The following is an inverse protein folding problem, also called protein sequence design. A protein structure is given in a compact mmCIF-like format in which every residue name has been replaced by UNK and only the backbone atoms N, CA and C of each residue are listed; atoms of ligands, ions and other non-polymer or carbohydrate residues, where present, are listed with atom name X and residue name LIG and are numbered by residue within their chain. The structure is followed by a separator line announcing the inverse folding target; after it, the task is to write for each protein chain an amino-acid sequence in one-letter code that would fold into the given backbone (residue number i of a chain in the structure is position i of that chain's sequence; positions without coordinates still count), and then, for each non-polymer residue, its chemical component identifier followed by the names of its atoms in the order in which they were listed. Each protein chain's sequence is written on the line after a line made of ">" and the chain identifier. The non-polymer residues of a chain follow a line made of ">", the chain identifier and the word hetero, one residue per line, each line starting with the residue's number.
data_IF_482937039234
#
_entry.id   IF_482937039234
#
_cell.length_a   1.000
_cell.length_b   1.000
_cell.length_c   1.000
_cell.angle_alpha   90.00
_cell.angle_beta   90.00
_cell.angle_gamma   90.00
#
_symmetry.space_group_name_H-M   'P 1'
#
loop_
_entity.id
_entity.type
_entity.pdbx_description
1 polymer ?
#
# COMPACT_ATOMS: atom_id res chain seq x y z
N UNK A 1 11.52 -24.45 7.89
CA UNK A 1 11.20 -23.34 6.80
C UNK A 1 10.46 -22.06 6.82
N UNK A 2 10.51 -21.26 7.35
CA UNK A 2 9.60 -20.05 7.32
C UNK A 2 10.12 -18.47 7.07
N UNK A 3 9.93 -18.00 5.78
CA UNK A 3 9.62 -16.43 5.98
C UNK A 3 10.99 -15.74 5.80
N UNK A 4 11.11 -15.74 4.35
CA UNK A 4 11.43 -14.53 3.42
C UNK A 4 11.00 -14.29 2.63
N UNK A 5 9.87 -14.12 1.94
CA UNK A 5 9.05 -13.31 1.19
C UNK A 5 8.73 -11.79 1.39
N UNK A 6 7.84 -11.44 3.04
CA UNK A 6 7.93 -10.46 3.35
C UNK A 6 9.05 -9.19 3.24
N UNK A 7 9.96 -9.81 3.96
CA UNK A 7 11.08 -8.54 4.19
C UNK A 7 11.83 -8.45 2.86
N UNK A 8 11.64 -8.92 1.68
CA UNK A 8 12.27 -8.94 0.31
C UNK A 8 11.43 -8.50 -0.60
N UNK A 9 9.91 -8.15 -0.05
CA UNK A 9 8.88 -7.36 -0.73
C UNK A 9 9.63 -5.50 -0.37
N UNK A 10 9.87 -5.98 1.23
CA UNK A 10 9.86 -4.35 1.66
C UNK A 10 11.44 -3.41 0.90
N UNK A 11 12.36 -4.46 0.67
CA UNK A 11 13.74 -4.39 -0.16
C UNK A 11 13.47 -3.84 -0.97
N UNK A 12 13.08 -4.55 -2.27
CA UNK A 12 12.23 -4.56 -3.52
C UNK A 12 11.72 -3.01 -3.96
N UNK A 13 10.77 -3.16 -3.17
CA UNK A 13 9.93 -1.88 -3.01
C UNK A 13 10.71 -0.50 -2.60
N UNK A 14 11.31 -0.73 -1.36
CA UNK A 14 12.55 0.53 -1.51
C UNK A 14 13.23 0.84 -2.24
N UNK A 15 13.98 -0.41 -3.06
CA UNK A 15 15.01 -0.15 -4.58
C UNK A 15 14.61 0.34 -5.58
N UNK A 16 13.40 0.20 -5.91
CA UNK A 16 12.29 0.53 -7.00
C UNK A 16 12.10 2.49 -6.89
N UNK A 17 12.08 2.55 -5.86
CA UNK A 17 11.13 3.97 -5.16
C UNK A 17 12.72 4.67 -5.47
N UNK A 18 13.83 4.15 -4.95
CA UNK A 18 15.47 5.12 -5.50
C UNK A 18 15.40 4.94 -6.68
N UNK A 19 15.04 3.75 -7.78
CA UNK A 19 15.76 3.64 -8.60
C UNK A 19 13.87 4.83 -9.42
N UNK A 20 13.40 5.10 -9.01
CA UNK A 20 12.32 6.41 -9.44
C UNK A 20 13.17 7.69 -9.10
N UNK A 21 13.19 7.58 -7.92
CA UNK A 21 13.81 9.06 -7.48
C UNK A 21 15.07 9.42 -8.00
N UNK A 22 16.20 8.63 -8.74
CA UNK A 22 17.18 8.63 -9.80
C UNK A 22 16.90 9.49 -10.56
N UNK A 23 15.90 9.37 -11.40
CA UNK A 23 15.37 9.87 -12.55
C UNK A 23 14.76 11.22 -12.59
N UNK A 24 13.44 11.26 -11.30
CA UNK A 24 12.70 12.13 -11.24
C UNK A 24 13.41 13.76 -10.47
N UNK A 25 14.34 13.41 -9.94
CA UNK A 25 15.60 14.39 -9.25
C UNK A 25 16.02 15.23 -10.03
N UNK A 26 16.36 14.81 -11.76
CA UNK A 26 16.97 15.55 -12.70
C UNK A 26 15.92 15.69 -13.73
N UNK A 27 14.43 15.84 -13.11
CA UNK A 27 13.43 16.31 -14.14
C UNK A 27 13.47 17.55 -14.02
N UNK A 28 12.50 18.30 -14.61
CA UNK A 28 12.08 19.68 -14.23
C UNK A 28 10.48 19.59 -14.86
N UNK A 29 9.28 20.13 -14.58
CA UNK A 29 8.14 20.83 -14.77
C UNK A 29 8.21 22.58 -14.91
N UNK A 30 8.11 22.64 -16.45
CA UNK A 30 8.14 23.93 -16.80
C UNK A 30 9.40 24.55 -16.38
N UNK A 31 9.81 25.07 -15.73
CA UNK A 31 10.83 26.20 -15.00
C UNK A 31 11.78 25.42 -14.04
N UNK A 32 10.65 24.79 -12.80
CA UNK A 32 11.00 24.37 -11.77
C UNK A 32 11.30 22.83 -11.78
N UNK A 33 12.59 22.80 -10.56
CA UNK A 33 12.99 21.01 -10.34
C UNK A 33 11.76 20.24 -9.95
N UNK A 34 11.75 19.14 -10.67
CA UNK A 34 10.17 18.10 -10.96
C UNK A 34 10.02 17.35 -9.15
N UNK A 35 11.28 17.37 -8.30
CA UNK A 35 11.69 16.34 -7.08
C UNK A 35 12.57 17.32 -6.45
N UNK A 36 12.45 17.23 -5.15
CA UNK A 36 14.11 18.24 -4.21
C UNK A 36 13.56 17.16 -3.17
N UNK A 37 12.90 16.13 -2.78
CA UNK A 37 13.43 15.09 -1.72
C UNK A 37 14.58 14.72 -1.91
N UNK A 38 15.27 14.40 -0.65
CA UNK A 38 16.59 13.54 -0.40
C UNK A 38 16.24 12.28 -0.38
N UNK A 39 17.53 11.30 -0.27
CA UNK A 39 17.23 9.67 -0.27
C UNK A 39 17.11 9.58 0.93
N UNK A 40 17.65 10.15 2.00
CA UNK A 40 16.90 9.99 3.48
C UNK A 40 15.35 10.55 3.83
N UNK A 41 15.03 10.62 2.69
CA UNK A 41 13.51 10.93 3.00
C UNK A 41 12.49 9.68 2.19
N UNK A 42 13.24 8.84 1.73
CA UNK A 42 12.52 7.87 0.93
C UNK A 42 12.53 6.67 1.53
N UNK A 43 11.74 5.98 0.94
CA UNK A 43 11.17 4.32 1.78
C UNK A 43 11.16 4.24 3.50
N UNK A 44 10.69 3.26 4.06
CA UNK A 44 10.55 2.60 5.26
C UNK A 44 8.97 2.80 5.47
N UNK A 45 8.46 2.72 6.98
CA UNK A 45 7.10 1.96 7.13
C UNK A 45 6.58 3.48 7.86
N UNK A 46 6.67 4.22 7.50
CA UNK A 46 6.47 5.71 7.55
C UNK A 46 4.89 6.10 6.84
N UNK A 47 4.25 7.45 7.55
CA UNK A 47 3.18 7.91 6.84
C UNK A 47 3.25 8.30 5.57
N UNK A 48 4.27 8.59 5.30
CA UNK A 48 4.79 9.80 4.36
C UNK A 48 4.89 8.86 2.49
N UNK A 49 4.50 10.13 1.83
CA UNK A 49 4.34 9.39 0.05
C UNK A 49 5.80 9.15 0.31
N UNK A 50 5.80 8.04 -0.70
CA UNK A 50 7.09 7.66 -1.51
C UNK A 50 8.29 8.62 -2.29
N UNK A 51 7.36 9.08 -3.18
CA UNK A 51 7.81 10.21 -3.76
C UNK A 51 6.85 11.38 -3.84
N UNK A 52 7.17 12.60 -3.94
CA UNK A 52 6.37 13.76 -3.45
C UNK A 52 7.10 15.16 -4.25
N UNK A 53 6.57 15.43 -5.30
CA UNK A 53 6.93 16.38 -6.39
C UNK A 53 6.27 17.79 -6.19
N UNK A 54 6.73 18.57 -7.07
CA UNK A 54 6.61 20.11 -6.82
C UNK A 54 5.70 20.36 -8.39
N UNK A 55 4.56 21.04 -8.06
CA UNK A 55 3.99 21.31 -9.34
C UNK A 55 3.39 22.94 -8.91
N UNK A 56 3.20 23.64 -7.52
CA UNK A 56 2.70 24.71 -7.36
C UNK A 56 3.72 24.86 -5.92
N UNK A 57 3.55 23.92 -5.26
CA UNK A 57 4.57 24.27 -4.03
C UNK A 57 5.47 23.39 -3.91
N UNK A 58 6.41 23.35 -3.32
CA UNK A 58 7.52 22.01 -2.43
C UNK A 58 6.65 20.95 -2.10
N UNK A 59 6.97 19.57 -2.56
CA UNK A 59 6.57 18.81 -1.89
C UNK A 59 4.65 18.40 -1.91
N UNK A 60 4.49 19.42 -2.90
CA UNK A 60 3.02 19.32 -3.13
C UNK A 60 2.18 17.60 -3.79
N UNK A 61 2.68 17.09 -4.91
CA UNK A 61 1.74 16.51 -5.14
C UNK A 61 3.01 14.71 -5.12
N UNK A 62 2.22 14.35 -3.93
CA UNK A 62 2.40 12.73 -3.71
C UNK A 62 2.02 11.61 -5.23
N UNK A 63 3.08 10.95 -5.16
CA UNK A 63 3.50 10.03 -6.06
C UNK A 63 3.32 8.60 -5.57
N UNK A 64 2.36 7.54 -5.68
CA UNK A 64 2.65 6.17 -4.87
C UNK A 64 3.26 5.11 -5.26
N UNK A 65 4.34 4.34 -4.88
CA UNK A 65 5.18 3.78 -6.17
C UNK A 65 4.90 2.22 -5.65
N UNK A 66 4.38 1.22 -6.50
CA UNK A 66 4.66 -0.36 -6.17
C UNK A 66 4.99 -1.03 -7.61
N UNK A 67 6.15 -1.99 -6.53
CA UNK A 67 6.17 -3.16 -7.44
C UNK A 67 4.90 -3.82 -7.80
N UNK A 68 4.50 -4.37 -8.95
CA UNK A 68 3.58 -4.82 -9.38
C UNK A 68 3.05 -6.48 -8.83
N UNK A 69 3.66 -6.62 -8.77
CA UNK A 69 3.66 -8.08 -7.89
C UNK A 69 3.49 -7.99 -6.23
N UNK A 70 3.37 -6.35 -5.97
CA UNK A 70 3.37 -6.08 -4.26
C UNK A 70 1.99 -6.16 -4.12
N UNK A 71 1.49 -7.44 -2.83
CA UNK A 71 0.09 -7.82 -2.65
C UNK A 71 -1.01 -6.89 -1.98
N UNK A 72 -0.20 -5.88 -1.00
CA UNK A 72 -0.78 -5.28 -0.04
C UNK A 72 -0.82 -3.39 -0.23
N UNK A 73 -1.55 -2.99 -1.46
CA UNK A 73 -2.01 -1.59 -1.38
C UNK A 73 -2.80 -0.81 -0.39
N UNK A 74 -1.78 -0.15 0.02
CA UNK A 74 -2.43 0.96 1.34
C UNK A 74 -3.28 -0.36 2.27
N UNK A 75 -2.33 -0.59 3.72
CA UNK A 75 -3.03 -1.24 4.82
C UNK A 75 -3.41 -0.43 5.99
N UNK A 76 -4.40 -1.61 6.38
CA UNK A 76 -4.75 -0.91 7.68
C UNK A 76 -4.76 -2.01 9.03
N UNK A 77 -4.41 -2.04 10.08
CA UNK A 77 -4.79 -3.21 11.04
C UNK A 77 -5.70 -2.81 11.76
N UNK A 78 -6.59 -4.31 12.16
CA UNK A 78 -8.12 -4.10 12.84
C UNK A 78 -7.61 -4.42 14.22
N UNK A 79 -8.62 -3.99 14.84
CA UNK A 79 -8.89 -4.29 16.17
C UNK A 79 -10.14 -5.13 16.31
N UNK A 80 -10.52 -5.91 16.99
CA UNK A 80 -12.05 -6.82 17.13
C UNK A 80 -12.42 -6.06 18.50
N UNK A 81 -13.71 -5.20 18.73
CA UNK A 81 -14.42 -4.69 19.24
C UNK A 81 -15.68 -5.12 19.75
N UNK A 82 -15.40 -6.38 21.14
CA UNK A 82 -16.09 -6.88 21.60
C UNK A 82 -17.52 -6.44 22.12
N UNK A 83 -17.72 -5.92 22.09
CA UNK A 83 -19.14 -4.71 23.17
C UNK A 83 -19.64 -4.78 21.57
N UNK A 84 -19.32 -4.20 20.59
CA UNK A 84 -20.39 -3.64 19.14
C UNK A 84 -20.00 -5.19 18.75
N UNK A 85 -18.89 -6.48 18.57
CA UNK A 85 -18.89 -7.26 17.74
C UNK A 85 -18.55 -6.98 16.34
N UNK A 86 -17.95 -6.01 16.47
CA UNK A 86 -17.19 -4.95 15.12
C UNK A 86 -16.05 -5.15 14.62
N UNK A 87 -15.67 -5.59 13.47
CA UNK A 87 -14.02 -4.66 13.02
C UNK A 87 -13.66 -3.62 13.02
N UNK A 88 -12.55 -3.05 13.67
CA UNK A 88 -12.67 -1.47 13.39
C UNK A 88 -11.10 -1.26 13.40
N UNK A 89 -10.80 0.01 12.51
CA UNK A 89 -9.46 0.12 12.56
C UNK A 89 -8.40 0.48 13.79
N UNK A 90 -7.51 -0.07 13.63
CA UNK A 90 -6.56 0.39 15.39
C UNK A 90 -6.49 1.93 15.33
N UNK A 91 -6.31 2.45 16.76
CA UNK A 91 -5.90 3.77 16.88
C UNK A 91 -4.79 3.78 16.02
N UNK A 92 -3.82 2.76 16.54
CA UNK A 92 -2.25 2.65 16.09
C UNK A 92 -1.63 2.56 14.86
N UNK A 93 -2.97 3.02 13.56
CA UNK A 93 -2.71 2.95 12.01
C UNK A 93 -2.14 4.52 11.76
N UNK A 94 -1.31 4.37 11.00
CA UNK A 94 -0.43 5.43 10.19
C UNK A 94 -1.48 5.90 9.08
N UNK A 95 -2.59 5.38 8.89
CA UNK A 95 -3.29 5.78 7.76
C UNK A 95 -4.60 6.95 8.05
N UNK A 96 -4.85 7.78 7.28
CA UNK A 96 -5.91 8.92 7.20
C UNK A 96 -6.97 8.29 7.72
N UNK A 97 -7.69 8.68 8.76
CA UNK A 97 -8.86 8.60 9.42
C UNK A 97 -10.15 8.44 8.61
N UNK A 98 -10.19 9.00 7.33
CA UNK A 98 -10.89 8.56 6.36
C UNK A 98 -10.74 7.43 5.47
N UNK A 99 -9.42 7.16 5.26
CA UNK A 99 -9.01 6.04 4.99
C UNK A 99 -9.52 4.64 5.70
N UNK A 100 -9.29 4.64 7.12
CA UNK A 100 -9.65 3.96 7.72
C UNK A 100 -11.52 3.66 7.66
N UNK A 101 -12.18 4.54 7.83
CA UNK A 101 -14.09 4.60 7.74
C UNK A 101 -14.10 3.93 6.12
N UNK A 102 -13.53 3.53 5.80
CA UNK A 102 -13.76 3.05 4.39
C UNK A 102 -13.41 1.56 4.35
N UNK A 103 -12.31 1.26 5.24
CA UNK A 103 -12.16 -0.32 5.48
C UNK A 103 -13.41 -0.50 6.16
N UNK A 104 -13.59 0.08 7.27
CA UNK A 104 -14.65 -0.52 8.49
C UNK A 104 -16.41 -0.10 7.44
N UNK A 105 -16.18 0.62 6.62
CA UNK A 105 -17.51 0.55 5.88
C UNK A 105 -17.66 -0.61 4.98
N UNK A 106 -16.32 -1.03 4.46
CA UNK A 106 -16.82 -2.56 3.44
C UNK A 106 -16.68 -3.60 4.18
N UNK A 107 -16.00 -4.02 5.12
CA UNK A 107 -16.06 -4.93 6.01
C UNK A 107 -17.39 -4.92 7.23
N UNK A 108 -18.02 -3.78 7.74
CA UNK A 108 -18.84 -3.94 8.38
C UNK A 108 -19.90 -4.88 8.69
N UNK A 109 -20.78 -5.19 7.78
CA UNK A 109 -21.41 -6.45 7.60
C UNK A 109 -21.02 -8.19 7.23
N UNK A 110 -19.29 -7.81 7.11
CA UNK A 110 -18.86 -9.10 6.88
C UNK A 110 -18.72 -9.82 7.99
N UNK A 111 -18.63 -11.12 7.93
CA UNK A 111 -18.32 -12.45 8.97
C UNK A 111 -16.95 -12.47 8.34
N UNK A 112 -15.96 -12.17 9.47
CA UNK A 112 -14.51 -12.81 9.35
C UNK A 112 -14.05 -13.92 10.19
N UNK A 113 -13.19 -14.44 9.74
CA UNK A 113 -12.70 -16.17 10.31
C UNK A 113 -13.96 -16.55 10.75
N UNK A 114 -15.02 -16.65 10.26
CA UNK A 114 -16.57 -17.66 10.24
C UNK A 114 -16.62 -17.12 11.98
N UNK A 115 -16.57 -15.96 12.27
CA UNK A 115 -16.97 -15.44 13.25
C UNK A 115 -16.48 -15.51 14.45
N UNK A 116 -15.15 -16.24 14.59
CA UNK A 116 -14.10 -16.09 15.69
C UNK A 116 -13.03 -14.91 15.67
N UNK A 117 -12.77 -15.33 17.21
CA UNK A 117 -11.38 -14.31 17.41
C UNK A 117 -10.23 -14.64 17.38
N UNK A 118 -9.39 -14.14 16.40
CA UNK A 118 -8.03 -14.68 16.47
C UNK A 118 -7.62 -14.73 18.02
N UNK A 119 -6.94 -15.88 18.46
CA UNK A 119 -6.60 -15.99 19.97
C UNK A 119 -5.27 -15.08 20.44
N UNK A 120 -4.67 -14.51 19.41
CA UNK A 120 -3.78 -13.54 20.08
C UNK A 120 -4.38 -12.20 20.21
N UNK A 121 -5.48 -12.18 19.98
CA UNK A 121 -5.88 -10.21 20.16
C UNK A 121 -6.68 -10.70 21.67
N UNK A 122 -6.78 -11.74 22.45
CA UNK A 122 -7.22 -11.93 23.42
C UNK A 122 -6.40 -12.49 24.56
N UNK A 123 -5.32 -13.04 24.64
CA UNK A 123 -4.22 -13.02 24.93
C UNK A 123 -2.34 -13.48 24.39
N UNK A 124 -1.55 -13.02 24.65
CA UNK A 124 -0.14 -13.60 24.22
C UNK A 124 0.07 -14.67 24.18
N UNK A 125 0.63 -14.73 23.14
CA UNK A 125 0.55 -16.59 22.30
C UNK A 125 2.37 -16.34 21.92
N UNK A 126 2.64 -17.80 21.49
CA UNK A 126 4.10 -17.85 21.12
C UNK A 126 3.82 -18.49 19.58
N UNK A 127 4.98 -18.05 19.21
CA UNK A 127 5.00 -18.76 17.34
C UNK A 127 4.56 -20.02 17.55
N UNK A 128 4.99 -21.04 18.42
CA UNK A 128 4.62 -22.67 18.19
C UNK A 128 3.20 -23.03 18.27
N UNK A 129 2.47 -22.40 19.33
CA UNK A 129 1.42 -22.38 19.70
C UNK A 129 0.38 -21.88 18.69
N UNK A 130 1.00 -20.40 17.92
CA UNK A 130 0.02 -19.45 16.59
C UNK A 130 -0.06 -20.31 15.63
N UNK A 131 1.54 -21.49 15.32
CA UNK A 131 1.66 -22.46 14.23
C UNK A 131 0.57 -23.60 14.40
N UNK A 132 0.47 -24.32 15.76
CA UNK A 132 -0.11 -25.68 16.06
C UNK A 132 -1.97 -24.73 15.71
N UNK A 133 -2.45 -23.83 16.37
CA UNK A 133 -3.78 -23.52 16.01
C UNK A 133 -3.50 -23.11 14.28
N UNK A 134 -3.12 -22.45 13.66
CA UNK A 134 -3.41 -22.13 12.18
C UNK A 134 -3.37 -23.75 11.31
N UNK A 135 -2.44 -24.95 11.88
CA UNK A 135 -2.54 -26.35 11.18
C UNK A 135 -4.01 -26.88 11.78
N UNK A 136 -4.68 -26.67 12.74
CA UNK A 136 -5.41 -27.14 13.40
C UNK A 136 -7.64 -26.68 12.78
N UNK A 137 -7.19 -25.78 12.58
CA UNK A 137 -8.06 -24.97 11.33
C UNK A 137 -7.81 -23.48 10.47
N UNK A 138 -8.58 -23.37 9.38
CA UNK A 138 -8.42 -22.79 8.05
C UNK A 138 -9.42 -21.07 8.38
N UNK A 139 -9.82 -21.75 9.63
CA UNK A 139 -10.78 -20.46 10.02
C UNK A 139 -9.57 -18.91 10.33
N UNK A 140 -8.60 -18.81 10.05
CA UNK A 140 -7.50 -17.58 10.30
C UNK A 140 -6.42 -17.61 9.03
N UNK A 141 -6.84 -18.48 8.12
CA UNK A 141 -6.27 -17.63 6.82
C UNK A 141 -7.14 -16.97 5.79
N UNK A 142 -5.99 -16.60 4.93
CA UNK A 142 -6.53 -15.22 4.58
C UNK A 142 -7.61 -15.46 3.71
N UNK A 143 -8.25 -14.16 4.00
CA UNK A 143 -9.55 -14.04 3.27
C UNK A 143 -9.89 -13.10 2.03
N UNK A 144 -10.03 -13.00 0.99
CA UNK A 144 -10.37 -12.41 0.07
C UNK A 144 -11.86 -11.83 0.20
N UNK A 145 -11.97 -10.29 -0.24
CA UNK A 145 -13.44 -9.88 -0.09
C UNK A 145 -13.40 -8.67 -1.54
N UNK A 146 -14.69 -8.87 -2.31
CA UNK A 146 -14.71 -8.27 -3.48
C UNK A 146 -15.05 -6.79 -3.21
N UNK A 147 -14.25 -5.76 -3.42
CA UNK A 147 -14.87 -4.18 -3.12
C UNK A 147 -14.81 -3.54 -4.40
N UNK A 148 -15.57 -2.27 -4.38
CA UNK A 148 -15.60 -1.42 -5.42
C UNK A 148 -14.43 -1.22 -6.35
N UNK A 149 -14.56 -0.94 -7.54
CA UNK A 149 -13.19 -0.87 -8.34
C UNK A 149 -12.18 0.85 -8.08
N UNK A 150 -13.08 1.28 -7.52
CA UNK A 150 -12.28 2.49 -7.12
C UNK A 150 -11.65 2.65 -5.21
N UNK A 151 -12.07 1.29 -5.15
CA UNK A 151 -11.44 1.36 -3.59
C UNK A 151 -10.07 1.94 -3.36
N UNK A 152 -9.28 1.70 -4.56
CA UNK A 152 -7.31 2.20 -4.03
C UNK A 152 -7.68 3.14 -4.44
N UNK A 153 -8.31 3.93 -5.01
CA UNK A 153 -8.22 5.24 -6.08
C UNK A 153 -8.64 6.32 -4.08
N UNK A 154 -9.94 5.80 -3.69
CA UNK A 154 -10.66 6.63 -3.09
C UNK A 154 -9.54 6.83 -1.63
N UNK A 155 -9.00 5.35 -1.36
CA UNK A 155 -7.72 5.21 -0.18
C UNK A 155 -6.67 5.86 -0.23
N UNK A 156 -6.05 6.38 -1.16
CA UNK A 156 -5.04 7.12 -1.92
C UNK A 156 -5.25 8.61 -1.93
N UNK A 157 -6.24 8.89 -1.94
CA UNK A 157 -7.25 10.63 -2.55
C UNK A 157 -7.48 10.99 -1.05
N UNK A 158 -7.60 9.99 -0.18
CA UNK A 158 -7.98 10.73 1.33
C UNK A 158 -6.24 11.06 2.19
N UNK A 159 -5.06 10.30 1.54
CA UNK A 159 -3.70 10.61 1.94
C UNK A 159 -2.96 11.94 0.91
N UNK A 160 -4.04 12.32 0.16
CA UNK A 160 -3.55 13.45 -0.54
C UNK A 160 -2.85 12.83 -1.95
N UNK A 161 -2.86 11.87 -2.43
CA UNK A 161 -2.24 11.01 -3.47
C UNK A 161 -2.82 10.84 -4.66
N UNK A 162 -2.51 11.18 -5.80
CA UNK A 162 -3.59 11.56 -6.93
C UNK A 162 -2.65 10.66 -8.38
N UNK A 163 -1.05 10.27 -8.13
CA UNK A 163 -0.94 9.41 -9.34
C UNK A 163 -0.50 8.05 -8.24
N UNK A 164 0.00 6.72 -9.58
CA UNK A 164 0.18 5.66 -9.04
C UNK A 164 1.59 5.12 -10.14
N UNK A 165 2.99 5.25 -9.64
CA UNK A 165 3.71 4.32 -10.81
C UNK A 165 3.89 3.16 -10.15
N UNK A 166 3.52 1.80 -11.26
CA UNK A 166 3.58 0.85 -11.04
C UNK A 166 4.85 -0.04 -12.08
N UNK A 167 5.49 -0.72 -11.29
CA UNK A 167 6.79 -1.36 -12.06
C UNK A 167 5.98 -2.31 -13.41
N UNK A 168 7.14 -1.90 -14.67
CA UNK A 168 6.57 -2.68 -15.93
C UNK A 168 4.80 -2.44 -16.20
N UNK A 169 4.46 -1.64 -15.76
CA UNK A 169 3.20 -1.04 -16.14
C UNK A 169 2.62 0.25 -16.42
N UNK A 170 4.25 1.46 -15.98
CA UNK A 170 3.86 2.65 -15.49
C UNK A 170 3.16 3.28 -14.96
N UNK A 171 3.20 4.99 -15.19
CA UNK A 171 2.27 6.14 -14.68
C UNK A 171 1.06 6.10 -14.31
N UNK A 172 0.15 6.29 -13.71
CA UNK A 172 -1.37 6.10 -13.61
C UNK A 172 -1.81 7.49 -13.24
N UNK A 173 -2.93 7.90 -13.05
CA UNK A 173 -3.38 9.13 -12.64
C UNK A 173 -4.46 8.61 -11.54
N UNK A 174 -5.10 8.82 -10.40
CA UNK A 174 -6.19 8.08 -9.63
C UNK A 174 -7.23 9.01 -9.36
N UNK A 175 -7.69 9.46 -10.87
CA UNK A 175 -9.01 9.75 -11.46
C UNK A 175 -8.65 11.74 -11.67
N UNK A 176 -7.76 12.47 -11.04
CA UNK A 176 -7.86 13.62 -11.55
C UNK A 176 -5.92 13.78 -11.42
N UNK A 177 -6.10 14.00 -13.31
CA UNK A 177 -4.53 14.22 -13.97
C UNK A 177 -4.31 15.71 -13.74
N UNK A 178 -4.03 15.53 -12.23
CA UNK A 178 -3.66 17.76 -12.16
C UNK A 178 -2.15 17.96 -12.11
N UNK A 179 -1.32 17.32 -12.86
CA UNK A 179 0.01 17.51 -12.96
C UNK A 179 -0.19 17.89 -14.80
N UNK A 180 -1.68 17.56 -15.60
CA UNK A 180 -1.23 16.96 -17.15
C UNK A 180 -0.50 16.16 -17.22
N UNK A 181 -0.08 15.18 -16.95
CA UNK A 181 1.12 14.25 -17.41
C UNK A 181 0.35 13.46 -18.51
N UNK A 182 -0.88 13.49 -18.75
CA UNK A 182 -1.52 12.48 -19.76
C UNK A 182 -1.59 11.35 -20.09
N UNK A 183 -1.35 10.86 -18.75
CA UNK A 183 -1.25 9.21 -18.47
C UNK A 183 -2.74 8.76 -18.04
N UNK A 184 -3.19 7.15 -18.49
CA UNK A 184 -4.39 6.89 -18.38
C UNK A 184 -4.55 6.82 -16.87
N UNK A 185 -5.84 6.63 -16.52
CA UNK A 185 -6.64 6.21 -15.31
C UNK A 185 -6.30 5.18 -14.73
N UNK A 186 -6.17 4.85 -13.34
CA UNK A 186 -5.80 3.59 -12.79
C UNK A 186 -6.87 2.44 -12.92
N UNK A 187 -7.65 1.66 -14.02
CA UNK A 187 -8.75 0.64 -13.78
C UNK A 187 -8.44 -0.14 -13.51
N UNK A 188 -8.58 -0.81 -12.42
CA UNK A 188 -8.78 -2.63 -12.19
C UNK A 188 -9.86 -2.83 -11.78
N UNK A 189 -10.02 -4.42 -11.69
CA UNK A 189 -10.63 -4.95 -10.59
C UNK A 189 -10.01 -4.96 -8.89
N UNK A 190 -10.75 -5.26 -8.16
CA UNK A 190 -10.24 -4.60 -6.77
C UNK A 190 -10.55 -5.77 -5.73
N UNK A 191 -9.79 -6.03 -4.89
CA UNK A 191 -10.19 -7.12 -4.05
C UNK A 191 -9.69 -6.88 -2.46
N UNK A 192 -9.94 -6.49 -1.38
CA UNK A 192 -9.96 -6.49 -0.04
C UNK A 192 -9.01 -8.05 0.62
N UNK A 193 -7.48 -7.71 1.23
CA UNK A 193 -7.57 -9.14 1.28
C UNK A 193 -6.79 -9.11 2.90
N UNK A 194 -7.76 -9.40 3.99
CA UNK A 194 -8.11 -9.99 5.61
C UNK A 194 -6.86 -10.98 5.84
N UNK A 195 -5.84 -10.66 6.57
CA UNK A 195 -5.14 -11.84 7.18
C UNK A 195 -4.63 -11.39 8.43
N UNK A 196 -3.82 -12.51 8.75
CA UNK A 196 -3.12 -12.65 10.13
C UNK A 196 -1.89 -12.55 9.82
N UNK A 197 -1.05 -11.14 10.52
CA UNK A 197 0.09 -11.31 10.07
C UNK A 197 1.24 -11.20 11.44
N UNK A 198 1.97 -11.98 10.96
CA UNK A 198 3.52 -12.04 12.67
C UNK A 198 4.29 -10.59 11.89
N UNK A 199 4.56 -9.70 13.03
CA UNK A 199 5.43 -9.03 12.92
C UNK A 199 7.08 -9.52 13.41
N UNK A 200 6.73 -10.33 14.57
CA UNK A 200 8.26 -10.29 15.01
C UNK A 200 7.26 -12.15 15.85
N UNK A 201 8.15 -13.05 15.63
CA UNK A 201 7.72 -14.49 16.24
C UNK A 201 8.24 -14.22 17.97
N UNK A 202 9.25 -13.76 18.59
CA UNK A 202 9.81 -13.60 19.67
C UNK A 202 10.16 -12.45 20.28
N UNK A 203 9.07 -11.67 21.19
CA UNK A 203 9.66 -10.24 21.91
C UNK A 203 10.48 -10.70 23.26
N UNK A 204 10.71 -9.59 23.85
CA UNK A 204 11.64 -10.03 25.29
C UNK A 204 10.68 -10.40 26.22
N UNK A 205 9.52 -10.89 25.80
CA UNK A 205 8.79 -12.24 27.12
C UNK A 205 8.56 -13.73 26.69
N UNK A 206 9.15 -13.51 25.26
CA UNK A 206 9.17 -14.85 24.77
C UNK A 206 8.02 -15.11 23.62
N UNK A 207 6.71 -13.88 23.43
CA UNK A 207 5.88 -14.25 23.02
C UNK A 207 5.82 -13.64 21.13
N UNK A 208 5.04 -14.29 19.99
CA UNK A 208 5.03 -13.27 19.23
C UNK A 208 3.84 -12.11 19.19
N UNK A 209 4.52 -11.22 18.13
CA UNK A 209 4.02 -10.07 18.18
C UNK A 209 2.73 -10.20 16.80
N UNK A 210 1.59 -10.63 16.63
CA UNK A 210 0.33 -10.43 15.90
C UNK A 210 0.11 -9.49 15.45
N UNK A 211 -1.21 -9.05 14.35
CA UNK A 211 -2.09 -8.38 14.48
C UNK A 211 -2.88 -8.97 13.05
N UNK A 212 -4.62 -8.64 13.17
CA UNK A 212 -4.93 -8.47 12.09
C UNK A 212 -4.98 -7.59 10.95
N UNK A 213 -4.93 -7.71 9.83
CA UNK A 213 -4.93 -6.56 8.27
C UNK A 213 -5.42 -6.63 7.56
N UNK A 214 -6.62 -5.63 7.18
CA UNK A 214 -6.61 -5.18 5.96
C UNK A 214 -5.99 -4.43 5.06
N UNK A 215 -5.75 -5.19 3.41
CA UNK A 215 -5.08 -4.19 2.68
C UNK A 215 -6.22 -3.78 1.18
N UNK A 216 -6.56 -2.90 0.16
CA UNK A 216 -7.08 -3.18 -0.77
C UNK A 216 -5.79 -3.85 -1.97
N UNK A 217 -6.20 -4.42 -3.28
CA UNK A 217 -4.73 -4.90 -4.25
C UNK A 217 -5.82 -5.39 -5.37
N UNK A 218 -5.01 -5.29 -6.59
CA UNK A 218 -5.85 -5.44 -8.01
C UNK A 218 -6.08 -6.76 -7.61
N UNK A 219 -7.28 -7.33 -8.10
CA UNK A 219 -7.20 -8.82 -8.61
C UNK A 219 -6.16 -9.67 -9.24
N UNK A 220 -5.94 -8.84 -10.49
CA UNK A 220 -5.42 -9.43 -11.22
C UNK A 220 -5.26 -8.18 -11.85
N UNK A 221 -3.56 -7.79 -11.65
CA UNK A 221 -3.03 -6.94 -12.03
C UNK A 221 -2.08 -6.82 -13.70
N UNK A 222 -2.23 -8.07 -13.76
CA UNK A 222 -1.92 -8.35 -15.24
C UNK A 222 -2.53 -7.62 -16.63
N UNK A 223 -4.34 -7.69 -16.15
CA UNK A 223 -5.28 -7.33 -16.96
C UNK A 223 -4.84 -5.77 -17.03
N UNK A 224 -4.08 -4.74 -16.02
CA UNK A 224 -4.19 -3.66 -16.48
C UNK A 224 -3.35 -3.13 -17.50
N UNK A 225 -4.22 -2.04 -18.67
CA UNK A 225 -3.13 -1.98 -19.93
C UNK A 225 -2.17 -0.88 -19.24
N UNK A 226 -0.73 -1.35 -19.90
CA UNK A 226 0.35 -0.28 -19.62
C UNK A 226 -0.16 0.69 -20.08
N UNK A 227 0.71 2.06 -19.01
CA UNK A 227 0.42 3.44 -19.60
C UNK A 227 1.86 3.16 -20.49
N UNK A 228 1.50 4.38 -21.37
CA UNK A 228 2.52 5.05 -22.41
C UNK A 228 3.74 5.62 -21.82
N UNK A 229 3.59 6.19 -20.49
CA UNK A 229 4.34 6.93 -19.69
C UNK A 229 4.88 5.78 -18.45
N UNK A 230 6.05 6.30 -18.42
CA UNK A 230 6.48 5.87 -16.80
C UNK A 230 7.52 6.73 -15.99
N UNK A 231 7.93 6.81 -15.10
CA UNK A 231 8.78 7.59 -14.16
C UNK A 231 10.03 7.02 -13.86
N UNK A 232 10.44 5.48 -14.14
CA UNK A 232 11.06 4.25 -14.00
C UNK A 232 12.28 4.62 -15.28
N UNK A 233 11.65 5.46 -16.40
CA UNK A 233 12.48 5.47 -17.88
C UNK A 233 12.36 6.62 -18.06
N UNK A 234 13.76 7.05 -18.65
CA UNK A 234 13.93 8.40 -18.98
C UNK A 234 13.31 8.79 -20.50
N UNK A 235 13.26 7.80 -21.66
CA UNK A 235 12.24 7.29 -22.72
C UNK A 235 11.01 7.33 -22.82
N UNK A 236 10.08 7.31 -21.51
CA UNK A 236 8.75 7.03 -21.01
C UNK A 236 8.28 8.35 -20.49
N UNK A 237 9.25 9.29 -20.16
CA UNK A 237 8.75 10.46 -19.17
C UNK A 237 7.50 11.04 -19.81
N UNK A 238 6.44 11.46 -18.92
CA UNK A 238 5.44 12.52 -19.50
C UNK A 238 5.53 13.27 -20.27
N UNK A 239 5.16 14.06 -21.39
CA UNK A 239 5.58 14.78 -22.57
C UNK A 239 6.12 15.97 -21.52
N UNK A 240 5.52 16.43 -20.31
CA UNK A 240 5.90 18.01 -20.03
C UNK A 240 6.32 17.84 -18.89
N UNK A 241 7.67 16.56 -18.67
CA UNK A 241 8.37 16.22 -17.84
C UNK A 241 9.80 16.27 -18.38
N UNK A 242 10.55 17.51 -18.30
CA UNK A 242 12.22 17.33 -19.31
C UNK A 242 13.01 16.92 -18.38
N UNK A 243 13.94 16.07 -18.92
CA UNK A 243 14.61 15.29 -18.12
C UNK A 243 16.04 16.31 -18.30
N UNK A 244 16.80 16.92 -17.45
CA UNK A 244 18.01 17.84 -17.57
C UNK A 244 19.19 16.45 -17.93
N UNK A 245 19.71 16.88 -19.37
CA UNK A 245 21.10 15.77 -19.27
C UNK A 245 21.80 16.65 -18.90
N UNK A 246 22.21 16.15 -17.55
CA UNK A 246 23.59 16.87 -16.78
C UNK A 246 25.00 16.64 -17.57
#
# INVERSE_FOLDING_TARGET
>A
MSHTKGKECSKEGKRYELAIHEIVRHCKIGNNPFNTQSELELGGCNSKNDIECNLHTTNDIPIEIKKMKTPDWMQCSLQYNIENKKWLGSLKNKIPEKSKQIFEYLIGNIQLFNGKIPPFMLNDITHEEWIKIKQETTDYNDTYIDCPNDTIKRLYNEKGCYYIQISEKGLYHLGNDICGFNVPEFICEQQLRIRTKIHTTKNSKGFCKLSVTIACQPKNINKLLASPYSLDKIELLPPNLLYAIT
#
